data_IF_317770084911
#
_entry.id   IF_317770084911
#
_cell.length_a   1.000
_cell.length_b   1.000
_cell.length_c   1.000
_cell.angle_alpha   90.00
_cell.angle_beta   90.00
_cell.angle_gamma   90.00
#
_symmetry.space_group_name_H-M   'P 1'
#
loop_
_entity.id
_entity.type
_entity.pdbx_description
1 polymer ?
#
# COMPACT_ATOMS: atom_id res chain seq x y z
N UNK A 1 -41.19 11.36 -0.21
CA UNK A 1 -40.61 12.24 -0.93
C UNK A 1 -40.09 11.78 -2.53
N UNK A 2 -40.09 12.69 -3.63
CA UNK A 2 -39.85 11.75 -4.89
C UNK A 2 -38.09 12.17 -4.83
N UNK A 3 -38.18 10.56 -5.18
CA UNK A 3 -36.74 10.48 -4.89
C UNK A 3 -35.72 9.27 -6.02
N UNK A 4 -34.53 9.92 -6.34
CA UNK A 4 -34.13 9.19 -7.55
C UNK A 4 -32.18 8.74 -7.10
N UNK A 5 -32.59 6.99 -7.01
CA UNK A 5 -31.72 6.19 -6.94
C UNK A 5 -30.43 6.04 -7.63
N UNK A 6 -29.72 6.37 -7.61
CA UNK A 6 -28.66 6.41 -8.41
C UNK A 6 -27.74 5.04 -7.93
N UNK A 7 -27.39 3.78 -8.39
CA UNK A 7 -26.90 2.61 -8.35
C UNK A 7 -25.44 2.53 -9.26
N UNK A 8 -24.58 3.20 -8.95
CA UNK A 8 -22.96 3.19 -9.36
C UNK A 8 -22.68 1.97 -9.40
N UNK A 9 -21.86 1.34 -10.43
CA UNK A 9 -20.73 0.11 -9.91
C UNK A 9 -19.59 0.02 -9.76
N UNK A 10 -18.78 -0.31 -9.98
CA UNK A 10 -17.52 0.24 -9.15
C UNK A 10 -16.63 1.07 -10.37
N UNK A 11 -16.39 2.85 -8.94
CA UNK A 11 -16.27 4.16 -9.54
C UNK A 11 -14.65 3.42 -9.37
N UNK A 12 -13.94 4.36 -10.27
CA UNK A 12 -12.59 4.02 -9.98
C UNK A 12 -12.24 6.05 -10.18
N UNK A 13 -11.32 6.25 -9.40
CA UNK A 13 -10.80 7.45 -9.76
C UNK A 13 -9.63 7.87 -8.80
N UNK A 14 -9.41 9.20 -8.04
CA UNK A 14 -8.43 9.53 -6.95
C UNK A 14 -9.22 9.64 -6.39
N UNK A 15 -8.87 9.02 -4.99
CA UNK A 15 -9.53 9.01 -3.66
C UNK A 15 -10.31 7.13 -3.48
N UNK A 16 -10.83 6.73 -4.43
CA UNK A 16 -11.48 6.14 -4.57
C UNK A 16 -10.73 5.05 -3.29
N UNK A 17 -11.91 3.97 -3.04
CA UNK A 17 -10.89 2.66 -1.81
C UNK A 17 -10.84 1.59 -2.82
N UNK A 18 -11.44 1.43 -3.93
CA UNK A 18 -11.42 0.26 -4.79
C UNK A 18 -10.06 0.50 -6.14
N UNK A 19 -9.67 1.88 -6.35
CA UNK A 19 -9.17 2.84 -7.16
C UNK A 19 -7.49 2.63 -6.63
N UNK A 20 -7.45 2.45 -4.93
CA UNK A 20 -6.37 2.31 -4.44
C UNK A 20 -5.89 0.82 -4.42
N UNK A 21 -6.88 0.10 -4.29
CA UNK A 21 -6.42 -1.25 -4.45
C UNK A 21 -5.88 -1.65 -5.45
N UNK A 22 -6.31 -1.56 -6.22
CA UNK A 22 -6.32 -1.75 -7.70
C UNK A 22 -4.93 -1.22 -8.41
N UNK A 23 -4.56 -0.31 -8.08
CA UNK A 23 -3.15 0.54 -8.04
C UNK A 23 -1.98 0.08 -7.48
N UNK A 24 -2.60 -0.68 -5.95
CA UNK A 24 -1.52 -1.47 -4.98
C UNK A 24 -0.96 -2.45 -5.73
N UNK A 25 -1.84 -3.25 -6.32
CA UNK A 25 -1.71 -4.30 -7.41
C UNK A 25 -1.16 -4.17 -8.73
N UNK A 26 -1.45 -2.97 -9.28
CA UNK A 26 -1.49 -2.96 -10.70
C UNK A 26 0.68 -3.07 -10.75
N UNK A 27 1.77 -2.97 -10.10
CA UNK A 27 3.07 -2.40 -10.45
C UNK A 27 3.44 -4.29 -10.23
N UNK A 28 2.86 -4.43 -10.04
CA UNK A 28 3.54 -6.55 -9.29
C UNK A 28 3.29 -7.17 -10.78
N UNK A 29 4.35 -7.96 -10.88
CA UNK A 29 5.11 -8.94 -12.33
C UNK A 29 4.02 -9.77 -12.56
N UNK A 30 3.48 -10.50 -11.53
CA UNK A 30 2.08 -11.46 -11.09
C UNK A 30 1.37 -10.99 -10.29
N UNK A 31 0.67 -10.93 -10.34
CA UNK A 31 -1.03 -10.14 -9.78
C UNK A 31 -2.07 -11.16 -9.20
N UNK A 32 -1.82 -11.25 -8.12
CA UNK A 32 -3.19 -12.26 -7.13
C UNK A 32 -4.25 -11.48 -7.31
N UNK A 33 -5.16 -12.45 -7.94
CA UNK A 33 -6.79 -11.69 -8.28
C UNK A 33 -7.55 -12.80 -7.36
N UNK A 34 -8.69 -12.56 -6.84
CA UNK A 34 -9.95 -12.92 -6.16
C UNK A 34 -10.64 -14.39 -6.62
N UNK A 35 -10.88 -13.37 -7.78
CA UNK A 35 -11.24 -14.35 -8.60
C UNK A 35 -10.81 -13.24 -10.47
N UNK A 36 -11.33 -14.33 -11.12
CA UNK A 36 -11.26 -13.31 -12.47
C UNK A 36 -12.42 -13.67 -13.85
N UNK A 37 -13.62 -14.28 -13.20
CA UNK A 37 -14.87 -15.19 -14.06
C UNK A 37 -15.69 -14.16 -13.96
N UNK A 38 -16.07 -13.07 -12.70
CA UNK A 38 -17.22 -11.72 -12.70
C UNK A 38 -16.34 -11.19 -13.92
N UNK A 39 -17.58 -10.61 -14.62
CA UNK A 39 -17.42 -9.09 -15.50
C UNK A 39 -18.22 -8.09 -14.62
N UNK A 40 -17.56 -7.00 -14.52
CA UNK A 40 -18.16 -6.06 -14.36
C UNK A 40 -17.91 -4.81 -15.02
N UNK A 41 -18.74 -3.60 -14.96
CA UNK A 41 -18.68 -2.48 -16.08
C UNK A 41 -18.18 -0.48 -15.45
N UNK A 42 -16.81 -1.22 -15.29
CA UNK A 42 -16.14 0.30 -14.27
C UNK A 42 -16.60 1.84 -15.17
N UNK A 43 -16.50 2.33 -14.43
CA UNK A 43 -16.98 3.89 -14.52
C UNK A 43 -15.62 5.00 -14.31
N UNK A 44 -15.41 5.94 -14.54
CA UNK A 44 -15.14 6.92 -13.60
C UNK A 44 -15.69 7.94 -12.82
N UNK A 45 -15.12 8.50 -11.96
CA UNK A 45 -15.89 9.36 -10.90
C UNK A 45 -16.40 10.50 -11.70
N UNK A 46 -15.37 10.96 -12.75
CA UNK A 46 -16.06 12.35 -13.59
C UNK A 46 -17.43 11.81 -14.29
N UNK A 47 -17.53 10.96 -14.57
CA UNK A 47 -18.52 10.32 -15.44
C UNK A 47 -19.72 10.16 -14.38
N UNK A 48 -19.27 9.90 -13.17
CA UNK A 48 -20.56 10.00 -11.99
C UNK A 48 -21.30 11.09 -11.95
N UNK A 49 -19.90 12.10 -11.14
CA UNK A 49 -20.05 13.14 -10.92
C UNK A 49 -21.34 14.31 -12.56
N UNK A 50 -20.56 14.14 -13.93
CA UNK A 50 -21.34 13.93 -14.80
C UNK A 50 -23.23 13.80 -14.91
N UNK A 51 -22.72 12.39 -14.60
CA UNK A 51 -24.41 11.98 -14.98
C UNK A 51 -25.84 12.41 -13.46
N UNK A 52 -24.97 12.71 -12.20
CA UNK A 52 -25.85 13.25 -11.31
C UNK A 52 -25.83 14.98 -11.67
N UNK A 53 -24.77 15.65 -11.97
CA UNK A 53 -24.92 16.95 -12.74
C UNK A 53 -25.96 16.99 -13.78
N UNK A 54 -26.38 15.76 -14.24
CA UNK A 54 -27.31 15.56 -16.00
C UNK A 54 -28.32 15.43 -14.96
N UNK A 55 -28.83 14.58 -14.13
CA UNK A 55 -30.16 14.82 -13.06
C UNK A 55 -30.39 15.63 -12.53
N UNK A 56 -29.28 16.44 -12.29
CA UNK A 56 -30.04 17.63 -11.51
C UNK A 56 -30.39 18.43 -12.30
N UNK A 57 -30.13 18.22 -13.63
CA UNK A 57 -30.84 19.58 -14.64
C UNK A 57 -31.93 18.96 -15.35
N UNK A 58 -31.71 18.08 -15.44
CA UNK A 58 -33.08 16.92 -16.09
C UNK A 58 -33.76 16.45 -15.00
N UNK A 59 -34.32 16.68 -14.09
CA UNK A 59 -34.92 15.55 -13.20
C UNK A 59 -35.90 14.94 -13.42
N UNK A 60 -36.11 13.54 -12.72
CA UNK A 60 -37.45 12.97 -14.02
C UNK A 60 -38.37 13.67 -12.86
N UNK A 61 -39.50 13.27 -13.65
CA UNK A 61 -40.87 13.40 -12.53
C UNK A 61 -41.30 12.47 -11.97
N UNK A 62 -40.72 11.01 -11.88
CA UNK A 62 -41.31 10.11 -10.90
C UNK A 62 -40.18 9.77 -10.16
N UNK A 63 -40.13 9.07 -9.01
CA UNK A 63 -39.16 8.35 -7.97
C UNK A 63 -38.59 6.96 -9.18
N UNK A 64 -37.43 6.86 -9.32
CA UNK A 64 -36.94 5.63 -9.96
C UNK A 64 -35.55 5.15 -9.54
N UNK A 65 -35.09 4.20 -9.71
CA UNK A 65 -33.64 3.50 -9.48
C UNK A 65 -32.94 3.39 -10.56
N UNK A 66 -31.86 3.99 -11.24
CA UNK A 66 -30.91 4.20 -11.89
C UNK A 66 -29.64 3.77 -11.92
N UNK A 67 -29.31 2.48 -13.03
CA UNK A 67 -27.94 1.87 -13.16
C UNK A 67 -26.93 2.79 -13.62
N UNK A 68 -25.81 3.26 -13.23
CA UNK A 68 -25.06 3.75 -13.69
C UNK A 68 -23.36 2.85 -13.69
N UNK A 69 -23.41 2.41 -15.47
CA UNK A 69 -22.23 1.57 -15.46
C UNK A 69 -21.60 2.30 -16.40
N UNK A 70 -19.79 1.76 -17.04
CA UNK A 70 -18.99 1.73 -18.06
C UNK A 70 -19.84 1.08 -18.98
N UNK A 71 -19.38 1.62 -19.76
CA UNK A 71 -19.74 1.21 -21.63
C UNK A 71 -19.70 -0.09 -22.11
N UNK A 72 -18.50 -0.06 -21.24
CA UNK A 72 -17.37 -1.69 -21.78
C UNK A 72 -17.51 -2.75 -20.60
N UNK A 73 -18.14 -3.95 -20.87
CA UNK A 73 -17.99 -5.58 -19.61
C UNK A 73 -16.63 -5.79 -19.60
N UNK A 74 -16.13 -6.09 -18.71
CA UNK A 74 -14.87 -6.33 -18.97
C UNK A 74 -14.45 -6.76 -17.24
N UNK A 75 -13.45 -8.18 -17.19
CA UNK A 75 -12.71 -8.95 -16.13
C UNK A 75 -11.96 -7.99 -15.12
N UNK A 76 -11.78 -8.79 -14.24
CA UNK A 76 -10.89 -7.85 -13.05
C UNK A 76 -9.27 -7.98 -13.87
N UNK A 77 -9.10 -9.27 -14.32
CA UNK A 77 -7.53 -8.88 -15.24
C UNK A 77 -7.53 -7.68 -16.21
N UNK A 78 -8.74 -7.99 -17.20
CA UNK A 78 -8.71 -6.75 -17.96
C UNK A 78 -8.95 -5.42 -17.89
N UNK A 79 -9.49 -4.93 -16.58
CA UNK A 79 -9.26 -3.76 -15.96
C UNK A 79 -8.00 -3.37 -15.22
N UNK A 80 -6.97 -4.32 -14.41
CA UNK A 80 -5.75 -4.25 -14.38
C UNK A 80 -4.75 -4.00 -15.93
N UNK A 81 -5.16 -4.47 -16.74
CA UNK A 81 -4.39 -4.26 -18.15
C UNK A 81 -4.58 -2.74 -18.07
N UNK A 82 -6.23 -2.40 -18.31
CA UNK A 82 -6.42 -1.37 -18.57
C UNK A 82 -5.64 0.15 -17.91
N UNK A 83 -5.35 -0.07 -16.35
CA UNK A 83 -4.87 0.50 -15.93
C UNK A 83 -3.02 0.68 -15.75
N UNK A 84 -2.62 -0.48 -16.27
CA UNK A 84 -1.09 -1.00 -16.30
C UNK A 84 -1.19 -0.17 -17.78
N UNK A 85 -1.84 -0.12 -18.78
CA UNK A 85 -1.53 0.54 -19.83
C UNK A 85 -1.57 1.90 -20.06
N UNK A 86 -2.37 2.30 -19.27
CA UNK A 86 -2.50 3.77 -19.16
C UNK A 86 -0.88 4.48 -18.10
N UNK A 87 -0.29 3.27 -17.28
CA UNK A 87 0.87 3.76 -16.48
C UNK A 87 1.90 3.48 -17.00
N UNK A 88 1.94 2.87 -18.86
CA UNK A 88 2.95 2.48 -19.51
C UNK A 88 3.04 1.43 -19.67
N UNK A 89 2.88 0.45 -18.96
CA UNK A 89 3.15 -1.21 -18.42
C UNK A 89 2.48 -2.01 -19.35
N UNK A 90 2.94 -2.97 -19.88
CA UNK A 90 2.54 -4.04 -20.60
C UNK A 90 1.70 -4.86 -19.89
N UNK A 91 0.97 -5.75 -20.77
CA UNK A 91 -0.31 -6.59 -19.53
C UNK A 91 0.46 -7.61 -18.88
N UNK A 92 -0.32 -7.65 -17.79
CA UNK A 92 0.37 -8.22 -16.49
C UNK A 92 0.10 -9.92 -16.26
N UNK A 93 0.75 -10.78 -15.55
CA UNK A 93 0.21 -11.99 -15.45
C UNK A 93 -0.82 -12.04 -14.05
N UNK A 94 -1.31 -13.16 -14.25
CA UNK A 94 -2.50 -12.95 -13.42
C UNK A 94 -2.64 -14.48 -12.83
N UNK A 95 -2.62 -14.64 -11.27
CA UNK A 95 -3.10 -16.00 -10.75
C UNK A 95 -4.34 -15.65 -10.00
N UNK A 96 -5.20 -16.83 -10.64
CA UNK A 96 -6.50 -17.08 -9.31
C UNK A 96 -6.14 -17.50 -8.42
N UNK A 97 -6.00 -16.96 -6.44
CA UNK A 97 -6.01 -17.43 -5.55
C UNK A 97 -6.19 -18.76 -5.59
N UNK A 98 -5.85 -20.01 -4.71
CA UNK A 98 -6.82 -20.84 -4.74
C UNK A 98 -7.20 -20.77 -3.34
N UNK A 99 -8.93 -21.06 -3.17
CA UNK A 99 -9.69 -21.07 -2.08
C UNK A 99 -9.46 -20.82 -0.70
N UNK A 100 -8.45 -21.81 -0.17
CA UNK A 100 -7.88 -21.93 1.15
C UNK A 100 -7.35 -20.63 1.80
N UNK A 101 -6.29 -20.29 0.57
CA UNK A 101 -5.81 -18.84 0.51
C UNK A 101 -6.85 -17.65 1.17
N UNK A 102 -7.48 -17.35 -0.09
CA UNK A 102 -8.57 -16.75 0.19
C UNK A 102 -9.70 -16.93 1.46
N UNK A 103 -9.71 -18.05 1.52
CA UNK A 103 -10.67 -17.83 2.89
C UNK A 103 -9.96 -17.75 4.30
N UNK A 104 -8.21 -17.89 4.41
CA UNK A 104 -7.70 -17.20 5.17
C UNK A 104 -7.26 -16.07 5.54
N UNK A 105 -7.25 -15.43 3.72
CA UNK A 105 -7.49 -13.90 3.82
C UNK A 105 -8.40 -13.23 4.33
N UNK A 106 -9.64 -13.45 3.93
CA UNK A 106 -11.33 -13.35 4.39
C UNK A 106 -10.70 -13.13 6.24
N UNK A 107 -10.42 -14.32 6.76
CA UNK A 107 -10.68 -14.47 8.30
C UNK A 107 -9.37 -13.26 8.38
N UNK A 108 -8.31 -13.15 8.32
CA UNK A 108 -7.35 -12.29 8.60
C UNK A 108 -7.95 -10.84 7.94
N UNK A 109 -8.44 -10.41 7.06
CA UNK A 109 -8.89 -8.99 7.02
C UNK A 109 -10.14 -8.56 7.78
N UNK A 110 -11.19 -9.50 8.37
CA UNK A 110 -11.88 -9.58 9.05
C UNK A 110 -11.45 -8.86 9.98
N UNK A 111 -10.39 -9.97 11.01
CA UNK A 111 -10.16 -10.04 12.22
C UNK A 111 -8.81 -8.58 12.41
N UNK A 112 -8.69 -7.86 11.75
CA UNK A 112 -7.59 -6.93 11.46
C UNK A 112 -8.51 -5.23 10.80
N UNK A 113 -9.59 -5.67 10.21
CA UNK A 113 -10.84 -4.65 9.79
C UNK A 113 -10.62 -4.05 8.50
N UNK A 114 -9.83 -4.95 7.56
CA UNK A 114 -9.31 -4.81 6.31
C UNK A 114 -10.39 -4.54 5.53
N UNK A 115 -11.20 -3.51 4.84
CA UNK A 115 -11.64 -2.82 3.33
C UNK A 115 -12.08 -3.89 2.28
N UNK A 116 -10.76 -3.95 1.99
CA UNK A 116 -10.51 -4.77 0.57
C UNK A 116 -10.69 -6.27 0.81
N UNK A 117 -10.18 -6.85 1.60
CA UNK A 117 -10.07 -8.32 1.72
C UNK A 117 -11.29 -9.13 3.08
N UNK A 118 -12.71 -8.86 2.91
CA UNK A 118 -14.05 -9.36 3.91
C UNK A 118 -14.67 -10.32 2.98
N UNK A 119 -15.50 -10.63 3.56
CA UNK A 119 -16.76 -11.83 3.00
C UNK A 119 -17.40 -10.69 1.70
N UNK A 120 -17.73 -9.74 1.59
CA UNK A 120 -18.86 -8.82 0.85
C UNK A 120 -17.90 -8.78 0.02
N UNK A 121 -16.42 -8.69 -0.28
CA UNK A 121 -15.61 -8.24 -1.21
C UNK A 121 -15.19 -9.34 -1.95
N UNK A 122 -15.03 -10.58 -1.16
CA UNK A 122 -14.92 -11.94 -2.02
C UNK A 122 -16.42 -12.46 -2.94
N UNK A 123 -17.28 -11.71 -2.15
CA UNK A 123 -18.71 -12.13 -2.70
C UNK A 123 -19.34 -11.55 -4.26
N UNK A 124 -18.48 -10.19 -3.72
CA UNK A 124 -18.74 -9.25 -5.00
C UNK A 124 -17.95 -9.73 -5.71
N UNK A 125 -16.82 -9.68 -5.92
CA UNK A 125 -15.80 -9.92 -6.88
C UNK A 125 -16.32 -11.69 -7.52
N UNK A 126 -16.86 -12.62 -7.08
CA UNK A 126 -17.72 -13.59 -7.77
C UNK A 126 -18.34 -13.56 -8.67
N UNK A 127 -19.67 -12.08 -8.46
CA UNK A 127 -20.58 -12.01 -8.89
C UNK A 127 -20.79 -10.67 -10.34
N UNK A 128 -21.43 -11.20 -11.68
CA UNK A 128 -21.17 -10.31 -12.24
C UNK A 128 -21.90 -8.98 -11.92
N UNK A 129 -21.19 -7.96 -12.32
CA UNK A 129 -22.11 -6.73 -12.11
C UNK A 129 -22.17 -5.79 -13.06
N UNK A 130 -23.19 -5.89 -14.01
CA UNK A 130 -23.61 -5.87 -15.33
C UNK A 130 -24.97 -5.30 -15.04
N UNK A 131 -25.30 -4.15 -15.93
CA UNK A 131 -26.13 -3.13 -16.14
C UNK A 131 -26.46 -2.74 -17.92
N UNK A 132 -28.06 -2.54 -17.81
CA UNK A 132 -28.12 -1.95 -19.09
C UNK A 132 -28.18 -0.28 -18.78
N UNK A 133 -26.69 0.25 -19.66
CA UNK A 133 -26.80 1.90 -19.41
C UNK A 133 -27.75 2.64 -20.36
N UNK A 134 -28.83 2.17 -21.44
CA UNK A 134 -30.13 2.89 -21.56
C UNK A 134 -30.90 3.54 -21.04
N UNK A 135 -31.29 2.89 -19.67
CA UNK A 135 -32.06 4.20 -18.78
C UNK A 135 -31.81 5.12 -18.15
N UNK A 136 -30.50 5.46 -18.05
CA UNK A 136 -29.57 6.59 -17.46
C UNK A 136 -29.63 7.57 -18.79
N UNK A 137 -29.34 7.10 -19.89
CA UNK A 137 -29.13 7.48 -21.02
C UNK A 137 -30.65 8.35 -21.73
N UNK A 138 -31.62 7.52 -21.60
CA UNK A 138 -32.91 8.13 -21.81
C UNK A 138 -33.42 9.22 -20.56
N UNK A 139 -33.06 8.95 -18.93
CA UNK A 139 -33.51 10.57 -18.51
C UNK A 139 -33.20 11.35 -18.00
N UNK A 140 -31.47 11.22 -18.21
CA UNK A 140 -31.00 12.44 -18.58
C UNK A 140 -30.23 12.85 -19.66
N UNK A 141 -29.95 12.09 -20.86
CA UNK A 141 -29.12 11.97 -21.60
C UNK A 141 -27.51 12.15 -21.65
N UNK A 142 -27.67 11.55 -20.84
CA UNK A 142 -25.66 11.08 -20.36
C UNK A 142 -25.52 9.73 -20.71
N UNK A 143 -24.67 9.78 -21.32
CA UNK A 143 -23.67 8.32 -21.16
C UNK A 143 -22.01 8.35 -20.60
N UNK A 144 -21.93 7.36 -20.09
CA UNK A 144 -20.17 7.45 -19.42
C UNK A 144 -19.71 7.00 -20.65
N UNK A 145 -18.40 7.54 -20.80
CA UNK A 145 -17.32 7.38 -21.42
C UNK A 145 -16.49 6.15 -21.40
N UNK A 146 -16.26 5.16 -22.40
CA UNK A 146 -15.06 4.09 -22.13
C UNK A 146 -14.21 4.96 -21.13
N UNK A 147 -13.34 3.73 -20.47
CA UNK A 147 -12.82 3.89 -18.88
C UNK A 147 -11.40 4.34 -19.79
N UNK A 148 -10.81 4.27 -20.90
CA UNK A 148 -9.52 4.47 -21.34
C UNK A 148 -9.34 6.00 -21.77
N UNK A 149 -10.99 6.76 -21.97
CA UNK A 149 -11.06 8.38 -22.19
C UNK A 149 -10.69 9.01 -20.69
N UNK A 150 -10.73 8.24 -19.41
CA UNK A 150 -10.69 9.38 -18.23
C UNK A 150 -9.62 8.67 -17.88
N UNK A 151 -8.25 7.23 -18.50
CA UNK A 151 -7.33 7.46 -17.75
C UNK A 151 -6.19 8.59 -17.97
N UNK A 152 -6.04 9.66 -18.74
CA UNK A 152 -4.97 9.88 -19.10
C UNK A 152 -3.80 11.11 -17.87
N UNK A 153 -4.79 11.14 -17.12
CA UNK A 153 -4.01 11.85 -16.27
C UNK A 153 -3.55 11.04 -14.41
N UNK A 154 -4.74 9.69 -15.10
CA UNK A 154 -4.24 9.03 -13.69
C UNK A 154 -4.84 7.78 -14.23
N UNK A 155 -4.26 6.45 -13.50
CA UNK A 155 -3.08 6.61 -12.60
C UNK A 155 -1.62 6.54 -13.03
N UNK A 156 -1.16 7.78 -12.33
CA UNK A 156 0.43 7.47 -12.39
C UNK A 156 0.82 6.18 -12.01
N UNK A 157 2.17 5.87 -12.29
CA UNK A 157 3.09 4.78 -12.27
C UNK A 157 3.39 5.05 -10.86
N UNK A 158 4.47 5.77 -10.68
CA UNK A 158 5.52 6.69 -9.53
C UNK A 158 4.97 5.88 -7.95
N UNK A 159 3.53 7.02 -8.34
CA UNK A 159 2.50 7.24 -7.81
C UNK A 159 1.54 5.38 -7.00
N UNK A 160 1.69 4.40 -7.65
CA UNK A 160 1.32 3.18 -7.71
C UNK A 160 2.37 2.57 -7.41
N UNK A 161 3.76 2.28 -7.45
CA UNK A 161 4.86 1.89 -7.27
C UNK A 161 4.45 2.49 -6.23
N UNK A 162 4.84 3.90 -5.27
CA UNK A 162 4.90 4.27 -3.63
C UNK A 162 3.84 3.13 -2.78
N UNK A 163 2.77 3.34 -3.22
CA UNK A 163 1.32 2.59 -2.62
C UNK A 163 1.55 1.47 -2.49
N UNK A 164 2.78 0.03 -3.42
CA UNK A 164 2.64 -1.11 -3.08
C UNK A 164 3.78 -1.45 -2.42
N UNK A 165 5.09 -0.67 -2.67
CA UNK A 165 6.03 -0.80 -1.86
C UNK A 165 6.47 -0.38 -0.20
N UNK A 166 5.67 0.94 0.04
CA UNK A 166 5.50 1.47 1.01
C UNK A 166 5.13 0.46 2.38
N UNK A 167 4.06 -0.40 2.18
CA UNK A 167 3.84 -1.45 3.33
C UNK A 167 5.06 -2.40 3.50
N UNK A 168 5.30 -2.84 2.88
CA UNK A 168 6.73 -3.75 2.42
C UNK A 168 7.76 -3.26 2.73
N UNK A 169 8.38 -2.00 2.38
CA UNK A 169 9.42 -1.52 2.94
C UNK A 169 9.44 -1.15 4.36
N UNK A 170 8.61 -0.98 5.11
CA UNK A 170 8.47 -0.52 6.06
C UNK A 170 7.92 -1.86 6.67
N UNK A 171 7.64 -2.78 6.49
CA UNK A 171 7.60 -4.28 7.27
C UNK A 171 9.10 -4.77 7.27
N UNK A 172 9.79 -4.31 6.01
CA UNK A 172 11.13 -5.25 6.52
C UNK A 172 11.99 -4.17 7.60
N UNK A 173 11.87 -2.88 7.34
CA UNK A 173 12.47 -2.13 8.54
C UNK A 173 12.18 -2.27 9.77
N UNK A 174 11.03 -2.49 10.54
CA UNK A 174 10.40 -2.83 11.69
C UNK A 174 11.11 -4.57 11.97
N UNK A 175 11.29 -5.55 10.55
CA UNK A 175 11.88 -7.01 11.06
C UNK A 175 12.91 -6.75 11.16
N UNK A 176 13.73 -5.94 10.73
CA UNK A 176 15.45 -5.30 10.73
C UNK A 176 15.41 -4.62 12.09
N UNK A 177 14.86 -3.75 12.78
CA UNK A 177 15.26 -3.62 14.16
C UNK A 177 14.37 -4.09 15.04
N UNK A 178 13.59 -4.88 14.83
CA UNK A 178 13.30 -6.08 16.14
C UNK A 178 14.10 -6.96 15.86
N UNK A 179 14.61 -7.65 15.15
CA UNK A 179 15.28 -8.55 15.05
C UNK A 179 16.59 -8.21 15.45
N UNK A 180 17.05 -7.15 15.45
CA UNK A 180 18.59 -6.86 15.88
C UNK A 180 18.42 -6.41 17.30
N UNK A 181 17.38 -6.19 17.73
CA UNK A 181 17.27 -6.06 19.03
C UNK A 181 16.67 -7.40 20.12
N UNK A 182 16.04 -8.42 19.03
CA UNK A 182 15.87 -9.78 19.46
C UNK A 182 17.82 -10.48 19.89
N UNK A 183 18.00 -10.62 18.74
CA UNK A 183 19.38 -10.85 18.16
C UNK A 183 20.69 -10.36 19.56
N UNK A 184 20.68 -9.14 19.66
CA UNK A 184 21.39 -8.78 20.55
C UNK A 184 21.31 -9.19 22.27
N UNK A 185 19.93 -9.33 22.07
CA UNK A 185 19.63 -8.99 23.72
C UNK A 185 19.65 -11.06 23.98
N UNK A 186 19.75 -11.75 23.03
CA UNK A 186 19.92 -13.04 22.99
C UNK A 186 20.75 -13.36 22.48
N UNK A 187 21.17 -14.53 21.01
CA UNK A 187 22.39 -15.44 20.67
C UNK A 187 23.82 -14.64 20.27
N UNK A 188 23.13 -13.33 20.08
CA UNK A 188 24.10 -12.78 19.15
C UNK A 188 24.80 -11.58 20.72
N UNK A 189 24.44 -11.44 21.78
CA UNK A 189 24.77 -10.36 22.94
C UNK A 189 26.58 -10.73 23.24
N UNK A 190 26.93 -11.89 23.13
CA UNK A 190 28.51 -12.29 23.06
C UNK A 190 29.37 -11.83 22.19
N UNK A 191 28.29 -12.17 21.05
CA UNK A 191 28.99 -11.32 19.74
C UNK A 191 29.31 -9.87 19.93
N UNK A 192 28.32 -8.99 20.15
CA UNK A 192 28.56 -6.85 20.70
C UNK A 192 29.20 -7.22 21.10
N UNK A 193 29.58 -8.17 22.73
CA UNK A 193 30.54 -7.47 23.64
C UNK A 193 31.86 -7.87 22.85
N UNK A 194 32.20 -8.97 21.81
CA UNK A 194 33.29 -9.23 21.43
C UNK A 194 33.74 -7.82 20.57
N UNK A 195 32.71 -7.40 19.61
CA UNK A 195 32.66 -6.15 18.79
C UNK A 195 33.15 -4.65 19.91
N UNK A 196 32.45 -4.66 20.85
CA UNK A 196 33.05 -3.83 22.08
C UNK A 196 34.20 -3.60 22.27
N UNK A 197 34.54 -4.98 22.83
CA UNK A 197 35.89 -5.27 22.90
C UNK A 197 37.59 -4.91 22.34
N UNK A 198 37.09 -4.98 20.60
CA UNK A 198 37.97 -5.09 19.66
C UNK A 198 38.31 -3.56 19.80
N UNK A 199 36.94 -2.74 20.02
CA UNK A 199 36.77 -0.89 19.98
C UNK A 199 37.75 -0.56 21.59
N UNK A 200 38.03 -1.53 22.25
CA UNK A 200 38.55 -1.32 23.65
C UNK A 200 37.40 -1.08 24.97
N UNK A 201 36.07 -1.45 24.81
CA UNK A 201 35.21 -1.27 25.72
C UNK A 201 35.16 -2.87 26.35
N UNK A 202 35.57 -2.50 27.58
CA UNK A 202 35.25 -3.93 28.09
C UNK A 202 34.79 -3.95 29.49
N UNK A 203 33.82 -5.10 29.87
CA UNK A 203 33.16 -5.32 31.32
C UNK A 203 32.05 -4.46 31.17
N UNK A 204 31.21 -4.01 32.21
CA UNK A 204 30.16 -3.59 32.43
C UNK A 204 29.57 -2.36 31.78
N UNK A 205 30.53 -1.10 31.08
CA UNK A 205 30.48 -0.37 30.27
C UNK A 205 29.85 -0.76 28.80
N UNK A 206 30.79 -2.14 28.60
CA UNK A 206 30.38 -3.01 27.19
C UNK A 206 28.61 -3.36 27.23
N UNK A 207 28.39 -4.15 28.43
CA UNK A 207 27.11 -4.47 28.48
C UNK A 207 25.62 -3.87 28.38
N UNK A 208 26.36 -2.98 29.10
CA UNK A 208 25.31 -1.30 28.95
C UNK A 208 24.99 -1.01 27.63
N UNK A 209 26.52 -1.18 26.91
CA UNK A 209 26.13 -0.10 25.83
C UNK A 209 25.47 -1.56 25.02
N UNK A 210 25.48 -2.76 24.94
CA UNK A 210 24.67 -3.79 24.12
C UNK A 210 23.50 -3.43 24.36
N UNK A 211 23.07 -3.38 25.67
CA UNK A 211 21.75 -3.74 26.50
C UNK A 211 21.05 -2.45 25.73
N UNK A 212 21.56 -1.10 25.71
CA UNK A 212 21.22 -0.01 25.11
C UNK A 212 20.45 -0.16 23.88
N UNK A 213 21.72 -0.11 23.28
CA UNK A 213 21.81 -0.54 22.08
C UNK A 213 20.55 -1.31 21.32
N UNK A 214 20.32 -2.22 21.97
CA UNK A 214 18.95 -3.51 21.56
C UNK A 214 18.05 -2.73 21.88
N UNK A 215 17.51 -2.12 23.41
CA UNK A 215 16.47 -1.63 23.73
C UNK A 215 16.48 -0.09 22.66
N UNK A 216 17.22 0.83 21.91
CA UNK A 216 17.09 1.63 21.34
C UNK A 216 16.28 0.88 19.69
N UNK A 217 16.60 -0.54 19.19
CA UNK A 217 16.68 -0.84 18.39
C UNK A 217 14.94 -1.67 18.33
N UNK A 218 15.11 -1.72 19.61
CA UNK A 218 13.52 -2.19 19.54
C UNK A 218 11.99 -1.03 19.84
N UNK A 219 12.73 -0.09 20.18
CA UNK A 219 12.22 0.95 20.08
C UNK A 219 11.64 1.97 19.02
N UNK A 220 13.03 1.90 17.99
CA UNK A 220 12.85 2.11 16.46
C UNK A 220 11.60 1.19 15.64
N UNK A 221 11.84 -0.21 15.99
CA UNK A 221 11.26 -1.19 15.26
C UNK A 221 9.32 -0.71 15.63
N UNK A 222 8.99 -1.07 16.81
CA UNK A 222 8.03 -0.72 17.67
C UNK A 222 7.12 0.93 16.91
N UNK A 223 8.41 1.76 17.08
CA UNK A 223 8.24 3.01 16.60
C UNK A 223 7.95 3.54 15.49
N UNK A 224 7.96 2.49 14.42
CA UNK A 224 7.72 2.71 13.26
C UNK A 224 6.52 2.24 12.95
N UNK A 225 6.33 0.80 13.75
CA UNK A 225 4.55 0.37 13.53
C UNK A 225 3.17 1.39 14.27
N UNK A 226 3.37 2.31 15.07
CA UNK A 226 3.16 3.19 15.89
C UNK A 226 3.22 4.59 14.50
N UNK A 227 1.38 4.92 13.88
CA UNK A 227 1.74 5.68 12.72
C UNK A 227 1.60 7.54 13.84
N UNK A 228 2.02 7.36 14.49
CA UNK A 228 1.44 8.79 15.42
C UNK A 228 3.64 8.77 15.78
N UNK A 229 4.11 7.74 16.00
CA UNK A 229 5.97 7.96 16.37
C UNK A 229 6.84 7.68 15.29
N UNK A 230 5.87 7.10 13.76
CA UNK A 230 6.67 6.53 12.47
C UNK A 230 7.42 7.76 12.14
N UNK A 231 7.17 9.00 11.57
CA UNK A 231 8.00 9.72 11.58
C UNK A 231 9.09 10.26 12.64
N UNK A 232 8.84 10.11 13.72
CA UNK A 232 10.23 10.46 14.56
C UNK A 232 11.34 9.32 15.02
N UNK A 233 10.99 7.91 14.88
CA UNK A 233 11.20 6.70 14.39
C UNK A 233 12.52 6.93 13.23
N UNK A 234 11.61 7.50 12.05
CA UNK A 234 12.73 7.39 10.64
C UNK A 234 13.83 8.38 10.61
N UNK A 235 13.35 9.36 11.49
CA UNK A 235 14.74 10.50 11.84
C UNK A 235 15.46 9.83 12.84
N UNK A 236 15.16 9.21 13.71
CA UNK A 236 16.08 8.54 14.80
C UNK A 236 16.77 7.65 14.52
N UNK A 237 16.12 6.30 13.42
CA UNK A 237 16.92 5.48 12.89
C UNK A 237 17.86 6.13 11.73
N UNK A 238 17.39 7.19 10.59
CA UNK A 238 18.50 7.76 9.94
C UNK A 238 19.87 8.63 11.11
N UNK A 239 19.89 9.34 11.99
CA UNK A 239 20.60 9.40 12.72
C UNK A 239 21.49 8.69 13.39
N UNK A 240 20.45 7.12 13.79
CA UNK A 240 21.64 6.27 14.57
C UNK A 240 22.21 5.38 13.44
N UNK A 241 21.85 5.12 12.44
CA UNK A 241 22.53 4.95 11.42
C UNK A 241 24.04 5.38 10.76
N UNK A 242 23.82 6.58 10.72
CA UNK A 242 24.88 7.28 10.35
C UNK A 242 25.82 8.15 11.05
N UNK A 243 25.49 7.90 12.60
CA UNK A 243 25.89 7.65 13.95
C UNK A 243 27.13 6.80 13.98
N UNK A 244 26.41 5.72 13.64
CA UNK A 244 27.44 4.84 14.52
C UNK A 244 27.99 3.91 13.08
N UNK A 245 27.95 4.22 11.72
CA UNK A 245 28.44 3.93 10.73
C UNK A 245 29.96 5.12 10.46
N UNK A 246 29.54 6.54 11.54
CA UNK A 246 30.39 7.09 11.68
C UNK A 246 31.33 6.46 12.62
N UNK A 247 30.82 5.96 13.79
CA UNK A 247 31.95 5.02 14.44
C UNK A 247 32.75 4.29 14.17
N UNK A 248 32.02 3.18 13.46
CA UNK A 248 32.89 1.80 13.42
C UNK A 248 33.62 2.45 11.96
N UNK A 249 33.41 2.94 11.17
CA UNK A 249 34.16 3.70 10.15
C UNK A 249 35.71 4.12 10.77
N UNK A 250 36.05 4.81 12.17
CA UNK A 250 36.90 5.16 12.62
C UNK A 250 37.64 4.52 13.19
N UNK A 251 36.54 3.76 14.22
CA UNK A 251 37.12 2.46 15.26
C UNK A 251 37.75 1.44 14.72
N UNK A 252 36.72 0.88 13.85
CA UNK A 252 36.69 -0.48 13.82
C UNK A 252 36.35 -0.75 12.02
N UNK A 253 37.53 -0.10 10.79
CA UNK A 253 37.71 0.39 9.67
C UNK A 253 37.63 -1.16 8.90
N UNK A 254 37.64 -2.47 9.21
CA UNK A 254 37.89 -3.41 8.93
C UNK A 254 36.59 -4.06 8.51
N UNK A 255 35.76 -3.50 9.26
CA UNK A 255 34.21 -4.08 9.28
C UNK A 255 33.16 -3.72 7.80
N UNK A 256 33.79 -2.61 7.05
CA UNK A 256 33.87 -2.51 5.65
C UNK A 256 33.74 -3.36 4.72
N UNK A 257 34.96 -4.40 5.22
CA UNK A 257 35.29 -5.77 4.00
C UNK A 257 34.89 -6.95 4.88
N UNK A 258 33.73 -7.06 6.08
CA UNK A 258 32.68 -8.05 6.71
C UNK A 258 31.81 -8.53 5.55
N UNK A 259 31.95 -9.73 5.08
CA UNK A 259 31.36 -10.85 4.14
C UNK A 259 29.71 -10.55 4.42
N UNK A 260 29.63 -9.86 5.79
CA UNK A 260 27.86 -10.37 5.81
C UNK A 260 27.37 -8.31 5.57
N UNK A 261 28.75 -7.97 5.02
CA UNK A 261 28.08 -6.13 4.30
C UNK A 261 27.30 -5.34 6.17
N UNK A 262 27.40 -5.57 7.33
CA UNK A 262 26.75 -5.10 7.97
C UNK A 262 26.69 -3.47 7.80
N UNK A 263 27.40 -3.07 7.96
CA UNK A 263 27.71 -1.57 7.78
C UNK A 263 27.42 -1.15 5.97
N UNK A 264 27.84 -1.81 5.21
CA UNK A 264 26.93 -1.68 3.80
C UNK A 264 25.89 -1.86 3.54
N UNK A 265 24.95 -2.66 4.14
CA UNK A 265 23.75 -2.38 4.51
C UNK A 265 22.98 -1.13 4.89
N UNK A 266 23.85 -0.14 4.81
CA UNK A 266 23.09 1.28 5.49
C UNK A 266 23.26 2.43 4.36
N UNK A 267 23.78 1.57 3.12
CA UNK A 267 24.08 2.14 1.41
C UNK A 267 22.59 2.33 1.18
N UNK A 268 21.77 1.14 1.77
CA UNK A 268 20.46 1.07 1.46
C UNK A 268 19.27 1.39 2.39
N UNK A 269 19.43 0.57 3.68
CA UNK A 269 18.66 1.57 4.57
C UNK A 269 18.52 2.60 5.00
N UNK A 270 19.34 4.01 4.76
CA UNK A 270 18.96 4.95 4.51
C UNK A 270 18.48 5.63 3.54
N UNK A 271 18.57 5.46 2.27
CA UNK A 271 17.69 6.12 0.95
C UNK A 271 16.57 5.47 1.43
N UNK A 272 15.99 4.59 1.48
CA UNK A 272 15.03 4.02 2.13
C UNK A 272 14.03 4.57 2.89
N UNK A 273 14.60 4.78 4.12
CA UNK A 273 14.27 5.60 5.46
C UNK A 273 13.89 6.75 5.55
N UNK A 274 15.08 7.48 4.40
CA UNK A 274 14.66 9.01 3.37
C UNK A 274 13.12 9.45 2.54
N UNK A 275 13.13 8.40 1.54
CA UNK A 275 11.91 8.07 1.20
C UNK A 275 10.54 7.79 1.87
N UNK A 276 10.86 7.15 2.66
CA UNK A 276 9.40 6.76 3.77
C UNK A 276 9.03 7.96 4.12
N UNK A 277 10.32 8.74 4.66
CA UNK A 277 10.91 9.84 5.74
C UNK A 277 9.66 11.00 4.91
N UNK A 278 9.82 11.28 3.27
CA UNK A 278 9.18 11.99 2.68
C UNK A 278 7.90 11.92 2.13
N UNK A 279 7.60 10.65 2.24
CA UNK A 279 6.17 10.16 2.42
C UNK A 279 5.64 10.53 3.37
N UNK A 280 5.77 10.68 4.66
CA UNK A 280 4.62 11.16 5.46
C UNK A 280 4.50 12.38 5.56
N UNK A 281 2.83 12.56 5.15
CA UNK A 281 2.59 14.58 5.24
C UNK A 281 3.19 14.88 6.26
N UNK A 282 3.40 15.83 6.16
CA UNK A 282 4.07 16.60 7.06
C UNK A 282 3.29 16.94 8.39
N UNK A 283 2.36 16.98 8.51
CA UNK A 283 1.10 17.26 9.38
C UNK A 283 0.07 16.16 9.15
N UNK A 284 0.04 15.29 9.87
CA UNK A 284 -1.33 14.84 10.02
C UNK A 284 -2.13 15.55 11.79
N UNK A 285 -2.26 16.92 11.76
CA UNK A 285 -2.98 17.18 12.49
C UNK A 285 -4.68 17.33 11.82
N UNK A 286 -5.43 17.09 12.41
CA UNK A 286 -6.78 17.04 12.13
C UNK A 286 -7.54 15.51 11.51
N UNK A 287 -7.81 14.71 12.33
CA UNK A 287 -9.02 13.83 12.11
C UNK A 287 -9.84 14.31 13.62
N UNK A 288 -11.18 14.93 12.62
CA UNK A 288 -12.13 15.21 13.90
C UNK A 288 -12.60 13.87 14.98
#
# INVERSE_FOLDING_TARGET
>A
MPAVVLRPSLVLGPGAASSRWLRCLSPWPLIPLLDNRARLQPLHVDDLCAAVLALLRHWPEQPCSLALVGPEAMTQSQLLDRLRAAQGWGAGRYWVLPRPLTTLGVALGERFGWRALNRQTLALARRDNLAAPEPLASTCGHRCLPLEARLHDWPSSADSVHLALQPLLLALLVTIWLGTALACLGPGFDWGLRILAEAGIAGWPARLAVLAGALCDALLGLGLLLSRWRRRALQAQIFLMLGYTALVTWLLPHYWFDPFQGVGKNLVLLPVSLWLLWLQPAYARSRP
#
